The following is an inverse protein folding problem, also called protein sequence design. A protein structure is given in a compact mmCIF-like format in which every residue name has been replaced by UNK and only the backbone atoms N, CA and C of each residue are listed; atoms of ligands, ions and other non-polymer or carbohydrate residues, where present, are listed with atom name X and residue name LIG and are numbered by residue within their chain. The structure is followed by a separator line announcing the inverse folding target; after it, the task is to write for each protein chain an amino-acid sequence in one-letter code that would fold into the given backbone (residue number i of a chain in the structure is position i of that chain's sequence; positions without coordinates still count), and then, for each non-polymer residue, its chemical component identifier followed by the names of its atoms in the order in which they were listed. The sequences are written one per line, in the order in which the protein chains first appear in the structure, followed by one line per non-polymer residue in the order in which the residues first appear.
data_IF_076534849824
#
_entry.id   IF_076534849824
#
_cell.length_a   1.000
_cell.length_b   1.000
_cell.length_c   1.000
_cell.angle_alpha   90.00
_cell.angle_beta   90.00
_cell.angle_gamma   90.00
#
_symmetry.space_group_name_H-M   'P 1'
#
loop_
_entity.id
_entity.type
_entity.pdbx_description
1 polymer ?
#
# COMPACT_ATOMS: atom_id res chain seq x y z
N UNK A 1 16.28 1.85 -79.41
CA UNK A 1 17.13 3.23 -78.10
C UNK A 1 14.82 3.81 -77.76
N UNK A 2 14.83 3.56 -76.57
CA UNK A 2 13.66 4.23 -75.77
C UNK A 2 13.41 3.37 -74.53
N UNK A 3 14.34 3.40 -73.61
CA UNK A 3 14.06 3.11 -71.99
C UNK A 3 12.73 3.66 -71.40
N UNK A 4 12.00 2.97 -70.96
CA UNK A 4 11.04 3.44 -70.03
C UNK A 4 10.94 2.86 -68.60
N UNK A 5 11.66 3.49 -67.65
CA UNK A 5 12.35 3.29 -66.37
C UNK A 5 10.85 3.61 -65.96
N UNK A 6 10.11 3.13 -65.46
CA UNK A 6 8.51 4.12 -64.51
C UNK A 6 8.41 3.08 -63.34
N UNK A 7 9.10 3.69 -62.55
CA UNK A 7 9.28 2.89 -60.94
C UNK A 7 7.97 3.48 -60.56
N UNK A 8 6.85 2.98 -60.43
CA UNK A 8 5.64 3.03 -59.98
C UNK A 8 5.40 2.99 -58.04
N UNK A 9 6.29 3.85 -57.67
CA UNK A 9 6.28 4.44 -56.14
C UNK A 9 5.27 4.37 -55.50
N UNK A 10 4.52 3.35 -55.37
CA UNK A 10 2.87 3.31 -54.61
C UNK A 10 3.47 4.10 -52.83
N UNK A 11 2.81 4.73 -53.00
CA UNK A 11 3.12 6.00 -52.02
C UNK A 11 2.38 5.57 -51.03
N UNK A 12 2.19 4.38 -50.27
CA UNK A 12 0.92 4.00 -49.27
C UNK A 12 1.95 5.01 -47.82
N UNK A 13 1.51 5.94 -47.80
CA UNK A 13 1.45 6.72 -46.37
C UNK A 13 2.23 6.09 -45.19
N UNK A 14 3.14 6.82 -45.27
CA UNK A 14 4.07 6.51 -44.05
C UNK A 14 4.14 7.53 -43.04
N UNK A 15 3.13 8.42 -42.90
CA UNK A 15 2.91 9.42 -41.73
C UNK A 15 2.00 9.52 -40.51
N UNK A 16 1.58 7.64 -40.46
CA UNK A 16 1.38 7.33 -39.17
C UNK A 16 2.38 7.03 -38.09
N UNK A 17 3.69 6.29 -38.89
CA UNK A 17 4.41 5.87 -37.91
C UNK A 17 5.06 6.31 -36.66
N UNK A 18 5.34 7.26 -36.69
CA UNK A 18 5.90 8.68 -35.62
C UNK A 18 5.27 9.70 -34.80
N UNK A 19 3.93 9.47 -34.32
CA UNK A 19 3.67 10.30 -33.49
C UNK A 19 4.38 10.13 -31.40
N UNK A 20 5.24 11.12 -31.61
CA UNK A 20 5.56 10.38 -30.45
C UNK A 20 5.17 10.74 -29.20
N UNK A 21 3.70 10.90 -28.86
CA UNK A 21 3.40 10.97 -28.46
C UNK A 21 2.25 9.48 -28.04
N UNK A 22 2.27 8.62 -29.39
CA UNK A 22 1.88 7.35 -29.12
C UNK A 22 3.11 6.48 -28.96
N UNK A 23 3.80 6.86 -29.01
CA UNK A 23 5.59 6.12 -28.38
C UNK A 23 5.66 6.05 -27.02
N UNK A 24 5.12 7.71 -26.60
CA UNK A 24 5.40 7.95 -25.07
C UNK A 24 4.51 6.69 -24.29
N UNK A 25 3.06 6.78 -25.29
CA UNK A 25 2.09 6.00 -24.26
C UNK A 25 2.43 4.35 -24.20
N UNK A 26 2.67 3.69 -25.62
CA UNK A 26 3.07 2.32 -25.55
C UNK A 26 4.55 1.85 -24.27
N UNK A 27 5.26 2.93 -23.99
CA UNK A 27 6.60 2.59 -23.30
C UNK A 27 5.85 2.78 -21.49
N UNK A 28 5.02 3.64 -21.64
CA UNK A 28 4.67 3.96 -20.26
C UNK A 28 3.48 2.72 -19.75
N UNK A 29 2.93 2.33 -20.94
CA UNK A 29 2.12 0.90 -20.58
C UNK A 29 2.68 -0.14 -20.49
N UNK A 30 3.42 -0.34 -20.99
CA UNK A 30 4.65 -1.46 -21.01
C UNK A 30 5.22 -1.69 -20.06
N UNK A 31 6.02 -0.30 -19.55
CA UNK A 31 6.28 -0.44 -18.07
C UNK A 31 5.33 -0.72 -16.80
N UNK A 32 4.36 -0.21 -16.80
CA UNK A 32 2.69 -0.28 -15.89
C UNK A 32 2.74 -1.75 -15.76
N UNK A 33 2.29 -2.54 -17.27
CA UNK A 33 2.40 -4.00 -17.18
C UNK A 33 3.17 -4.63 -16.74
N UNK A 34 4.54 -4.44 -16.62
CA UNK A 34 6.10 -5.32 -16.15
C UNK A 34 6.02 -4.98 -14.49
N UNK A 35 5.43 -3.83 -14.18
CA UNK A 35 5.23 -3.53 -12.59
C UNK A 35 3.72 -4.40 -12.01
N UNK A 36 3.00 -4.44 -13.15
CA UNK A 36 1.96 -4.94 -12.45
C UNK A 36 2.26 -6.52 -12.20
N UNK A 37 2.89 -7.37 -13.18
CA UNK A 37 3.06 -8.60 -12.93
C UNK A 37 4.44 -9.03 -12.04
N UNK A 38 5.18 -8.05 -11.92
CA UNK A 38 6.20 -7.78 -10.84
C UNK A 38 5.36 -7.83 -9.50
N UNK A 39 4.34 -7.18 -9.29
CA UNK A 39 3.49 -7.23 -8.08
C UNK A 39 2.82 -8.45 -7.97
N UNK A 40 2.22 -9.17 -8.96
CA UNK A 40 1.31 -10.06 -8.88
C UNK A 40 2.54 -11.23 -8.22
N UNK A 41 3.66 -11.57 -8.59
CA UNK A 41 4.88 -12.57 -8.29
C UNK A 41 5.16 -12.25 -7.18
N UNK A 42 5.33 -11.31 -7.08
CA UNK A 42 5.61 -10.98 -5.13
C UNK A 42 4.46 -11.46 -4.23
N UNK A 43 3.28 -11.30 -4.81
CA UNK A 43 1.96 -11.07 -3.83
C UNK A 43 1.36 -13.03 -3.47
N UNK A 44 1.83 -13.77 -4.87
CA UNK A 44 1.24 -15.01 -5.01
C UNK A 44 2.22 -16.04 -5.04
N UNK A 45 3.28 -15.52 -4.93
CA UNK A 45 4.80 -16.20 -4.95
C UNK A 45 4.34 -17.49 -6.53
N UNK A 46 3.60 -16.63 -7.68
CA UNK A 46 3.90 -17.53 -8.82
C UNK A 46 3.76 -16.74 -9.98
N UNK A 47 4.85 -16.93 -10.88
CA UNK A 47 5.31 -16.37 -12.08
C UNK A 47 4.42 -16.15 -13.26
N UNK A 48 3.48 -15.42 -13.68
CA UNK A 48 1.97 -15.54 -14.44
C UNK A 48 2.89 -15.48 -15.81
N UNK A 49 2.37 -16.81 -16.80
CA UNK A 49 2.99 -17.06 -18.45
C UNK A 49 2.46 -16.09 -19.13
N UNK A 50 1.53 -15.43 -18.90
CA UNK A 50 0.76 -14.47 -20.27
C UNK A 50 0.30 -13.70 -19.21
N UNK A 51 0.23 -12.48 -20.41
CA UNK A 51 -0.51 -10.66 -19.89
C UNK A 51 -2.20 -11.23 -19.39
N UNK A 52 -2.67 -12.29 -19.86
CA UNK A 52 -4.40 -12.79 -19.57
C UNK A 52 -4.17 -13.16 -18.10
N UNK A 53 -3.20 -14.06 -17.56
CA UNK A 53 -3.09 -14.36 -16.60
C UNK A 53 -2.61 -13.37 -15.35
N UNK A 54 -1.71 -12.26 -16.33
CA UNK A 54 -1.75 -11.51 -15.04
C UNK A 54 -2.82 -10.35 -15.00
N UNK A 55 -3.37 -10.02 -15.43
CA UNK A 55 -4.32 -9.55 -15.73
C UNK A 55 -5.68 -10.19 -15.10
N UNK A 56 -6.05 -11.25 -15.34
CA UNK A 56 -7.23 -11.93 -13.93
C UNK A 56 -6.46 -11.89 -12.68
N UNK A 57 -5.32 -12.52 -12.38
CA UNK A 57 -4.19 -12.61 -11.02
C UNK A 57 -4.68 -11.31 -10.28
N UNK A 58 -4.76 -10.20 -10.94
CA UNK A 58 -5.22 -8.80 -10.89
C UNK A 58 -6.17 -8.07 -9.50
N UNK A 59 -7.30 -8.80 -11.38
CA UNK A 59 -8.60 -8.61 -11.01
C UNK A 59 -9.34 -9.56 -9.17
N UNK A 60 -8.41 -11.06 -9.23
CA UNK A 60 -8.94 -11.89 -8.07
C UNK A 60 -7.88 -11.31 -6.72
N UNK A 61 -7.11 -10.65 -6.97
CA UNK A 61 -5.56 -9.88 -6.17
C UNK A 61 -7.10 -8.40 -5.11
N UNK A 62 -7.15 -7.69 -6.42
CA UNK A 62 -8.14 -6.67 -6.20
C UNK A 62 -9.88 -6.89 -5.38
N UNK A 63 -9.95 -8.11 -5.78
CA UNK A 63 -11.39 -8.28 -5.17
C UNK A 63 -10.84 -9.05 -3.53
N UNK A 64 -9.95 -9.29 -3.50
CA UNK A 64 -9.80 -10.69 -2.51
C UNK A 64 -8.55 -9.87 -1.20
N UNK A 65 -7.95 -9.25 -1.55
CA UNK A 65 -6.73 -8.53 -0.97
C UNK A 65 -7.55 -7.18 0.39
N UNK A 66 -8.65 -6.49 0.03
CA UNK A 66 -9.18 -5.96 0.86
C UNK A 66 -9.68 -6.33 2.05
N UNK A 67 -10.38 -7.50 2.07
CA UNK A 67 -11.38 -7.93 3.03
C UNK A 67 -9.89 -8.97 3.72
N UNK A 68 -9.12 -9.32 3.66
CA UNK A 68 -7.89 -10.01 3.93
C UNK A 68 -7.31 -8.84 4.76
N UNK A 69 -7.20 -8.14 4.24
CA UNK A 69 -6.56 -7.14 5.07
C UNK A 69 -7.02 -6.54 6.21
N UNK A 70 -8.51 -6.64 6.30
CA UNK A 70 -9.31 -5.95 6.96
C UNK A 70 -9.52 -6.71 8.62
N UNK A 71 -9.55 -8.32 7.83
CA UNK A 71 -9.35 -9.42 8.72
C UNK A 71 -8.07 -9.93 9.55
N UNK A 72 -6.68 -9.47 8.79
CA UNK A 72 -5.49 -9.48 9.33
C UNK A 72 -5.73 -8.48 10.59
N UNK A 73 -5.89 -7.25 10.38
CA UNK A 73 -6.24 -5.44 10.87
C UNK A 73 -7.15 -5.81 12.35
N UNK A 74 -7.88 -6.70 12.42
CA UNK A 74 -8.99 -7.12 13.33
C UNK A 74 -8.12 -8.45 14.29
N UNK A 75 -7.42 -9.30 13.27
CA UNK A 75 -6.66 -10.20 14.28
C UNK A 75 -5.59 -9.49 15.04
N UNK A 76 -4.51 -8.40 14.27
CA UNK A 76 -3.87 -7.86 15.10
C UNK A 76 -4.48 -6.61 16.41
N UNK A 77 -5.93 -6.10 16.35
CA UNK A 77 -6.51 -5.11 17.45
C UNK A 77 -6.68 -6.03 18.09
N UNK A 78 -7.25 -7.13 18.06
CA UNK A 78 -7.22 -8.42 19.27
C UNK A 78 -6.05 -8.93 19.99
N UNK A 79 -5.02 -9.21 18.92
CA UNK A 79 -3.82 -9.93 19.91
C UNK A 79 -3.01 -8.06 20.50
N UNK A 80 -3.34 -7.14 20.06
CA UNK A 80 -2.67 -5.86 20.66
C UNK A 80 -3.78 -5.53 22.21
N UNK A 81 -4.55 -5.97 22.05
CA UNK A 81 -5.04 -6.29 23.27
C UNK A 81 -5.44 -7.65 24.73
N UNK A 82 -3.46 -7.57 24.59
CA UNK A 82 -3.72 -7.72 25.60
C UNK A 82 -4.40 -7.65 27.07
N UNK A 83 -5.57 -8.02 27.60
CA UNK A 83 -5.79 -7.61 28.44
C UNK A 83 -4.49 -7.75 29.81
N UNK A 84 -4.38 -6.47 30.15
CA UNK A 84 -3.62 -6.53 31.11
C UNK A 84 -3.68 -7.44 32.61
N UNK A 85 -3.43 -8.36 32.66
CA UNK A 85 -3.69 -9.58 33.85
C UNK A 85 -3.46 -8.50 35.08
N UNK A 86 -4.84 -8.13 35.79
CA UNK A 86 -4.45 -7.68 37.03
C UNK A 86 -3.13 -8.56 37.91
N UNK A 87 -1.80 -8.37 38.05
CA UNK A 87 -0.91 -8.87 38.94
C UNK A 87 -1.99 -8.25 40.32
N UNK A 88 -2.75 -9.51 40.74
CA UNK A 88 -3.07 -9.27 41.92
C UNK A 88 -1.81 -9.76 43.09
N UNK A 89 -1.57 -8.49 43.46
CA UNK A 89 0.08 -8.87 43.95
C UNK A 89 -0.63 -9.18 45.63
N UNK A 90 -0.80 -10.37 45.76
CA UNK A 90 -1.57 -11.19 46.69
C UNK A 90 -0.88 -10.33 48.12
N UNK A 91 -2.28 -9.55 48.82
CA UNK A 91 -2.20 -9.61 50.38
C UNK A 91 -1.40 -9.70 51.08
N UNK A 92 -0.17 -9.16 50.95
CA UNK A 92 0.76 -10.03 52.16
C UNK A 92 0.73 -8.52 53.10
N UNK A 93 0.16 -8.49 53.88
CA UNK A 93 0.32 -7.52 55.67
C UNK A 93 1.08 -6.84 55.32
N UNK A 94 1.88 -5.49 55.86
CA UNK A 94 2.87 -5.44 56.43
C UNK A 94 2.25 -3.88 57.04
N UNK A 95 2.55 -4.63 58.95
CA UNK A 95 1.80 -3.45 59.50
C UNK A 95 2.43 -1.95 59.55
N UNK A 96 1.25 -1.16 60.10
CA UNK A 96 1.87 0.32 60.21
C UNK A 96 2.91 0.27 61.65
N UNK A 97 4.08 1.65 60.82
CA UNK A 97 4.26 2.43 61.90
C UNK A 97 4.82 3.38 61.44
N UNK A 98 4.19 4.73 61.55
CA UNK A 98 4.79 5.94 60.89
C UNK A 98 4.09 7.17 60.29
N UNK A 99 3.28 7.52 61.44
CA UNK A 99 3.26 8.99 61.27
C UNK A 99 4.62 10.56 60.93
N UNK A 100 3.86 11.30 59.88
CA UNK A 100 4.11 12.88 60.58
C UNK A 100 3.89 13.68 58.47
N UNK A 101 2.76 14.45 58.94
CA UNK A 101 2.53 15.61 58.64
C UNK A 101 3.25 16.68 57.47
N UNK A 102 2.53 16.30 56.30
CA UNK A 102 3.40 17.74 55.63
C UNK A 102 1.91 17.85 54.60
N UNK A 103 0.37 18.59 54.97
CA UNK A 103 -0.55 19.24 54.62
C UNK A 103 -0.07 20.76 54.05
N UNK A 104 -0.28 21.04 52.72
CA UNK A 104 -0.37 22.57 52.14
C UNK A 104 -1.24 22.87 50.86
N UNK A 105 -2.12 23.55 50.61
CA UNK A 105 -3.20 24.05 50.03
C UNK A 105 -2.89 24.36 48.92
N UNK A 106 -3.10 24.12 47.74
CA UNK A 106 -4.59 25.32 46.77
C UNK A 106 -4.52 26.60 47.14
N UNK A 107 -3.56 26.86 46.47
CA UNK A 107 -4.33 28.26 45.34
C UNK A 107 -4.08 28.82 44.43
N UNK A 108 -4.90 28.44 43.02
CA UNK A 108 -5.91 29.60 42.38
C UNK A 108 -5.12 31.11 42.54
N UNK A 109 -4.22 30.85 40.87
CA UNK A 109 -4.80 32.43 40.30
C UNK A 109 -4.79 32.45 39.26
N UNK A 110 -5.90 32.26 38.77
CA UNK A 110 -6.48 32.87 37.26
C UNK A 110 -5.51 34.55 37.26
N UNK A 111 -5.04 35.06 36.60
CA UNK A 111 -5.21 36.40 36.00
C UNK A 111 -4.15 36.53 34.47
N UNK A 112 -4.76 36.36 33.71
CA UNK A 112 -5.37 37.36 32.58
C UNK A 112 -3.87 38.62 32.30
N UNK A 113 -3.48 38.48 31.47
CA UNK A 113 -3.49 39.82 29.87
C UNK A 113 -2.60 41.12 30.21
N UNK A 114 -2.02 41.53 29.50
CA UNK A 114 -2.36 41.87 28.27
C UNK A 114 -1.23 41.08 27.27
#
# INVERSE_FOLDING_TARGET
MESFNGAGTSGWNMSQRNNPNLQRHRDNDESAFKNLHHLITQLTNREPNSSCDTLEEALRLMRDLPAENERIKRQLAMAGRHPAEPYDHGRMGHTAYGQQTGGCQQRRQERRLP
#
